data_IF_118520314916
#
_entry.id   IF_118520314916
#
_cell.length_a   1.000
_cell.length_b   1.000
_cell.length_c   1.000
_cell.angle_alpha   90.00
_cell.angle_beta   90.00
_cell.angle_gamma   90.00
#
_symmetry.space_group_name_H-M   'P 1'
#
loop_
_entity.id
_entity.type
_entity.pdbx_description
1 polymer ?
#
# COMPACT_ATOMS: atom_id res chain seq x y z
N UNK A 1 0.14 -10.84 16.07
CA UNK A 1 -0.24 -9.48 15.71
C UNK A 1 0.12 -7.99 16.03
N UNK A 2 0.32 -6.72 15.55
CA UNK A 2 0.59 -5.50 16.11
C UNK A 2 -0.98 -4.78 15.63
N UNK A 3 -1.11 -4.03 16.64
CA UNK A 3 -2.64 -2.93 16.75
C UNK A 3 -1.65 -1.76 16.95
N UNK A 4 -1.41 -0.64 16.47
CA UNK A 4 -0.71 0.39 16.25
C UNK A 4 -1.17 1.63 15.62
N UNK A 5 -0.72 3.16 16.15
CA UNK A 5 -1.84 4.10 15.55
C UNK A 5 -1.01 4.48 13.40
N UNK A 6 -1.62 4.96 13.33
CA UNK A 6 -1.40 5.11 11.67
C UNK A 6 0.56 5.74 11.43
N UNK A 7 0.71 6.89 12.58
CA UNK A 7 1.94 7.71 12.99
C UNK A 7 2.74 6.81 12.81
N UNK A 8 2.94 4.93 13.15
CA UNK A 8 3.62 4.12 12.93
C UNK A 8 3.90 3.63 12.01
N UNK A 9 3.41 3.41 11.03
CA UNK A 9 3.62 3.29 9.51
C UNK A 9 4.81 3.27 8.96
N UNK A 10 5.46 2.41 8.40
CA UNK A 10 7.11 2.95 7.91
C UNK A 10 7.36 1.56 6.72
N UNK A 11 7.69 1.80 5.38
CA UNK A 11 8.01 0.58 4.68
C UNK A 11 8.94 -0.20 5.74
N UNK A 12 10.13 0.32 6.13
CA UNK A 12 10.97 -0.54 7.44
C UNK A 12 10.23 -1.53 8.26
N UNK A 13 9.50 -1.45 8.83
CA UNK A 13 8.26 -1.52 9.85
C UNK A 13 7.76 -2.43 9.33
N UNK A 14 7.17 -2.47 8.33
CA UNK A 14 6.29 -3.30 7.32
C UNK A 14 6.96 -4.24 6.72
N UNK A 15 8.43 -4.10 6.44
CA UNK A 15 9.09 -5.39 6.09
C UNK A 15 9.83 -6.15 6.85
N UNK A 16 10.20 -5.37 7.99
CA UNK A 16 10.30 -6.03 9.37
C UNK A 16 9.38 -7.07 10.09
N UNK A 17 8.00 -6.52 9.89
CA UNK A 17 7.01 -7.56 10.49
C UNK A 17 6.53 -9.17 9.67
N UNK A 18 6.92 -8.37 8.09
CA UNK A 18 6.48 -9.69 7.02
C UNK A 18 7.86 -10.38 6.98
N UNK A 19 9.14 -9.79 7.68
CA UNK A 19 10.28 -10.98 7.81
C UNK A 19 9.75 -11.97 9.30
N UNK A 20 9.17 -11.14 10.10
CA UNK A 20 9.22 -12.15 11.49
C UNK A 20 7.74 -12.79 11.50
N UNK A 21 7.17 -12.81 10.46
CA UNK A 21 5.69 -13.12 10.75
C UNK A 21 4.68 -12.59 11.36
N UNK A 22 4.94 -11.02 11.55
CA UNK A 22 3.62 -10.40 12.15
C UNK A 22 3.26 -9.50 11.38
N UNK A 23 1.72 -9.34 11.74
CA UNK A 23 0.69 -8.50 10.60
C UNK A 23 0.50 -7.21 11.66
N UNK A 24 0.99 -6.13 10.51
CA UNK A 24 0.60 -4.34 11.36
C UNK A 24 -0.71 -4.43 10.94
N UNK A 25 -1.51 -3.93 12.30
CA UNK A 25 -2.75 -3.27 11.79
C UNK A 25 -2.94 -1.69 12.54
N UNK A 26 -3.23 -1.07 11.35
CA UNK A 26 -3.42 0.20 11.54
C UNK A 26 -4.47 0.64 12.05
N UNK A 27 -4.73 1.78 12.71
CA UNK A 27 -5.97 2.32 13.32
C UNK A 27 -6.78 3.19 12.59
N UNK A 28 -5.85 4.24 11.60
CA UNK A 28 -6.20 5.05 11.24
C UNK A 28 -4.83 5.75 10.33
N UNK A 29 -4.61 5.27 8.83
CA UNK A 29 -3.54 5.64 8.14
C UNK A 29 -3.19 7.54 7.51
N UNK A 30 -2.17 7.73 8.19
CA UNK A 30 -2.12 9.15 8.09
C UNK A 30 -1.64 9.36 6.34
N UNK A 31 -2.15 10.65 5.91
CA UNK A 31 -1.37 11.09 4.36
C UNK A 31 -2.57 10.80 3.53
N UNK A 32 -2.64 11.37 2.49
CA UNK A 32 -2.92 11.48 0.99
C UNK A 32 -4.08 10.10 1.17
N UNK A 33 -5.21 10.13 0.96
CA UNK A 33 -6.47 8.44 0.96
C UNK A 33 -6.12 8.28 -1.02
N UNK A 34 -6.20 7.40 -1.51
CA UNK A 34 -5.52 7.01 -2.72
C UNK A 34 -7.12 8.07 -3.59
N UNK A 35 -6.76 8.10 -4.65
CA UNK A 35 -7.55 8.66 -5.48
C UNK A 35 -8.58 7.52 -6.23
N UNK A 36 -9.74 7.79 -5.58
CA UNK A 36 -11.23 6.39 -5.94
C UNK A 36 -11.36 6.44 -7.75
N UNK A 37 -10.74 7.29 -8.04
CA UNK A 37 -11.02 7.33 -9.75
C UNK A 37 -10.27 6.37 -10.14
N UNK A 38 -8.83 6.53 -9.75
CA UNK A 38 -7.42 5.73 -10.45
C UNK A 38 -7.68 4.20 -9.87
N UNK A 39 -6.53 3.62 -10.86
CA UNK A 39 -6.43 2.12 -10.59
C UNK A 39 -5.89 1.89 -8.93
N UNK A 40 -5.75 1.05 -8.34
CA UNK A 40 -4.93 1.36 -6.81
C UNK A 40 -4.02 0.05 -7.33
N UNK A 41 -2.52 0.23 -6.45
CA UNK A 41 -1.42 -0.21 -6.52
C UNK A 41 -1.63 -1.72 -6.28
N UNK A 42 -2.27 -1.99 -5.56
CA UNK A 42 -2.99 -3.13 -5.35
C UNK A 42 -3.45 -4.29 -6.47
N UNK A 43 -4.06 -3.53 -7.17
CA UNK A 43 -4.57 -4.72 -8.42
C UNK A 43 -3.16 -4.91 -9.35
N UNK A 44 -2.13 -4.42 -8.99
CA UNK A 44 -0.95 -4.93 -9.85
C UNK A 44 -0.46 -5.76 -9.25
N UNK A 45 -0.13 -7.16 -10.03
CA UNK A 45 0.73 -8.06 -9.57
C UNK A 45 1.87 -8.11 -8.78
N UNK A 46 2.47 -7.18 -7.84
CA UNK A 46 3.62 -7.33 -7.37
C UNK A 46 4.33 -8.38 -6.56
N UNK A 47 5.47 -8.65 -7.24
CA UNK A 47 6.22 -10.11 -6.48
C UNK A 47 7.41 -8.83 -5.21
N UNK A 48 7.37 -9.75 -4.33
CA UNK A 48 8.54 -9.15 -3.38
C UNK A 48 8.66 -7.88 -3.70
N UNK A 49 7.45 -6.92 -3.58
CA UNK A 49 7.05 -5.49 -3.39
C UNK A 49 8.62 -4.63 -4.15
N UNK A 50 9.02 -5.59 -5.43
CA UNK A 50 10.33 -5.15 -6.14
C UNK A 50 9.94 -5.34 -7.62
N UNK A 51 9.06 -6.59 -8.15
CA UNK A 51 8.74 -6.44 -9.31
C UNK A 51 7.32 -6.81 -9.70
N UNK A 52 7.20 -5.94 -10.56
CA UNK A 52 5.57 -6.02 -11.26
C UNK A 52 5.22 -7.51 -12.34
N UNK A 53 4.38 -8.50 -12.15
CA UNK A 53 4.72 -9.09 -13.07
C UNK A 53 3.27 -9.38 -13.80
N UNK A 54 2.27 -8.09 -13.68
CA UNK A 54 1.29 -8.49 -14.19
C UNK A 54 0.34 -7.25 -14.14
N UNK A 55 -0.26 -6.23 -15.09
CA UNK A 55 -1.52 -5.46 -14.50
C UNK A 55 -2.72 -6.03 -14.37
N UNK A 56 -3.81 -5.13 -14.06
CA UNK A 56 -5.02 -5.57 -13.90
C UNK A 56 -5.65 -6.41 -15.07
N UNK A 57 -4.93 -6.21 -16.37
CA UNK A 57 -5.91 -6.98 -17.29
C UNK A 57 -4.75 -7.87 -17.74
N UNK A 58 -3.88 -8.34 -16.71
CA UNK A 58 -3.47 -9.56 -17.42
C UNK A 58 -2.13 -9.43 -17.77
N UNK A 59 -1.93 -8.44 -18.75
CA UNK A 59 -0.58 -8.35 -19.46
C UNK A 59 0.91 -8.20 -18.46
N UNK A 60 2.11 -8.57 -19.31
CA UNK A 60 3.35 -8.92 -18.50
C UNK A 60 3.84 -7.41 -18.73
N UNK A 61 5.15 -7.07 -18.08
CA UNK A 61 5.66 -6.21 -18.39
C UNK A 61 6.54 -6.48 -19.27
N UNK A 62 7.59 -5.80 -19.90
CA UNK A 62 8.57 -6.76 -20.96
C UNK A 62 9.91 -6.47 -20.42
N UNK A 63 9.63 -5.72 -19.30
CA UNK A 63 11.06 -5.05 -18.34
C UNK A 63 10.89 -4.63 -17.06
N UNK A 64 11.19 -5.14 -15.88
CA UNK A 64 11.13 -4.61 -14.99
C UNK A 64 12.66 -4.46 -14.00
N UNK A 65 12.81 -3.36 -13.46
CA UNK A 65 13.83 -3.19 -12.89
C UNK A 65 13.56 -2.63 -11.42
N UNK A 66 13.89 -3.11 -10.32
CA UNK A 66 14.19 -2.69 -9.00
C UNK A 66 15.62 -1.04 -8.67
N UNK A 67 15.19 -0.40 -8.50
CA UNK A 67 16.43 0.62 -8.24
C UNK A 67 16.62 0.63 -6.44
N UNK A 68 16.95 -0.20 -6.09
CA UNK A 68 17.82 -0.61 -4.33
C UNK A 68 18.07 0.86 -3.70
N UNK A 69 19.11 1.76 -4.55
CA UNK A 69 19.27 2.94 -4.02
C UNK A 69 18.12 3.94 -3.62
N UNK A 70 17.30 4.02 -4.44
CA UNK A 70 15.77 4.91 -3.75
C UNK A 70 15.07 4.20 -3.56
N UNK A 71 14.65 2.56 -3.48
CA UNK A 71 13.05 2.01 -3.56
C UNK A 71 12.00 2.32 -4.74
N UNK A 72 12.71 2.32 -5.77
CA UNK A 72 11.68 2.57 -6.93
C UNK A 72 11.79 1.05 -7.80
N UNK A 73 10.29 0.80 -8.06
CA UNK A 73 9.95 -0.22 -9.30
C UNK A 73 9.82 0.62 -10.56
N UNK A 74 10.65 0.40 -11.34
CA UNK A 74 10.11 0.92 -13.27
C UNK A 74 9.83 -0.46 -14.08
N UNK A 75 8.14 -0.55 -14.41
CA UNK A 75 7.97 -1.83 -15.52
C UNK A 75 7.58 -1.29 -16.24
N UNK A 76 8.03 -1.45 -17.53
CA UNK A 76 8.19 -1.16 -18.66
C UNK A 76 6.96 -2.09 -19.43
N UNK A 77 5.79 -1.13 -20.12
CA UNK A 77 4.96 -2.49 -20.50
C UNK A 77 4.63 -1.78 -22.46
N UNK A 78 3.93 -2.73 -23.11
CA UNK A 78 4.67 -2.24 -24.38
C UNK A 78 2.91 -1.37 -24.70
N UNK A 79 3.35 -0.61 -25.25
CA UNK A 79 2.98 0.52 -25.91
C UNK A 79 1.60 0.42 -26.38
N UNK A 80 1.51 -0.57 -27.47
CA UNK A 80 0.47 -1.07 -28.51
C UNK A 80 -0.42 -1.40 -27.52
N UNK A 81 -0.58 -2.42 -25.85
CA UNK A 81 -1.38 -2.90 -25.36
C UNK A 81 -2.13 -1.59 -24.55
N UNK A 82 -0.92 -0.86 -23.62
CA UNK A 82 -1.57 0.32 -23.10
C UNK A 82 -2.48 1.23 -24.12
N UNK A 83 -2.03 1.46 -25.16
CA UNK A 83 -2.84 2.88 -25.81
C UNK A 83 -4.24 2.16 -26.50
N UNK A 84 -4.32 0.60 -26.60
CA UNK A 84 -5.77 -0.13 -26.70
C UNK A 84 -6.64 -0.54 -25.22
N UNK A 85 -6.05 -0.43 -24.18
CA UNK A 85 -6.55 -0.48 -23.16
C UNK A 85 -7.66 -0.23 -22.38
N UNK A 86 -8.87 -0.55 -22.70
CA UNK A 86 -10.01 0.01 -21.56
C UNK A 86 -9.89 0.92 -20.51
N UNK A 87 -8.50 0.64 -19.64
CA UNK A 87 -8.76 1.42 -18.73
C UNK A 87 -7.86 2.60 -18.52
N UNK A 88 -7.20 3.12 -19.97
CA UNK A 88 -6.09 3.93 -19.92
C UNK A 88 -6.57 5.29 -19.07
N UNK A 89 -7.61 5.59 -19.08
CA UNK A 89 -8.07 6.97 -18.32
C UNK A 89 -7.43 6.86 -16.85
N UNK A 90 -7.92 5.93 -16.15
CA UNK A 90 -7.81 5.46 -14.95
C UNK A 90 -6.44 4.88 -14.62
N UNK A 91 -5.13 4.31 -15.68
CA UNK A 91 -4.18 3.48 -15.22
C UNK A 91 -3.06 4.40 -14.73
N UNK A 92 -2.31 4.05 -13.55
CA UNK A 92 -1.36 4.82 -13.66
C UNK A 92 -0.34 4.70 -14.23
N UNK A 93 -0.30 3.91 -14.90
CA UNK A 93 0.86 4.17 -16.35
C UNK A 93 0.86 4.85 -17.20
N UNK A 94 2.33 5.88 -17.09
CA UNK A 94 3.02 6.86 -17.81
C UNK A 94 2.87 6.58 -19.37
N UNK A 95 2.78 7.30 -20.40
CA UNK A 95 2.82 7.53 -21.35
C UNK A 95 4.27 8.60 -21.79
N UNK A 96 5.22 7.92 -22.05
CA UNK A 96 6.57 8.83 -22.94
C UNK A 96 6.80 8.72 -24.21
N UNK A 97 7.58 9.43 -24.65
CA UNK A 97 8.06 9.53 -25.94
C UNK A 97 7.75 7.99 -26.79
N UNK A 98 8.92 7.30 -26.08
CA UNK A 98 9.02 6.00 -26.67
C UNK A 98 8.90 4.79 -25.42
N UNK A 99 8.12 5.21 -24.65
CA UNK A 99 8.00 3.88 -23.64
C UNK A 99 6.79 4.34 -23.31
N UNK A 100 6.24 2.60 -22.16
CA UNK A 100 5.11 3.57 -21.10
C UNK A 100 5.48 3.28 -20.08
N UNK A 101 5.65 3.22 -19.16
CA UNK A 101 6.17 2.75 -17.49
C UNK A 101 5.35 3.04 -16.52
N UNK A 102 5.20 2.22 -15.69
CA UNK A 102 4.90 2.25 -14.48
C UNK A 102 6.00 2.35 -13.35
N UNK A 103 6.08 3.55 -12.85
CA UNK A 103 6.76 4.03 -11.91
C UNK A 103 6.38 4.29 -9.83
N UNK A 104 6.58 3.08 -9.34
CA UNK A 104 6.73 3.12 -8.49
C UNK A 104 7.34 3.18 -7.33
N UNK A 105 7.03 3.65 -6.33
CA UNK A 105 7.55 3.80 -5.01
C UNK A 105 7.75 2.27 -4.10
N UNK A 106 8.36 1.55 -3.59
CA UNK A 106 8.27 0.35 -2.81
C UNK A 106 7.65 0.76 -1.66
N UNK A 107 7.88 2.14 -0.78
CA UNK A 107 6.69 2.52 0.23
C UNK A 107 5.30 2.41 0.24
N UNK A 108 5.22 3.02 -1.47
CA UNK A 108 3.76 3.13 -1.89
C UNK A 108 2.81 1.67 -1.86
N UNK A 109 3.32 0.64 -2.33
CA UNK A 109 3.00 -0.48 -2.40
C UNK A 109 2.48 -1.40 -0.98
N UNK A 110 3.42 -1.29 0.04
CA UNK A 110 3.38 -1.50 1.45
C UNK A 110 2.32 -0.29 1.97
N UNK A 111 2.44 0.80 1.81
CA UNK A 111 0.87 1.32 1.92
C UNK A 111 -0.17 1.24 1.57
N UNK A 112 -0.38 1.18 0.23
CA UNK A 112 -1.54 0.77 -0.91
C UNK A 112 -2.04 -0.61 -0.18
N UNK A 113 -1.24 -1.43 0.89
CA UNK A 113 -1.66 -3.23 1.11
C UNK A 113 -2.05 -2.90 2.35
N UNK A 114 -1.19 -1.95 3.25
CA UNK A 114 -1.81 -1.70 4.24
C UNK A 114 -3.27 -1.33 4.21
N UNK A 115 -3.26 -0.15 3.36
CA UNK A 115 -4.43 0.67 2.92
C UNK A 115 -5.79 -0.63 2.86
N UNK A 116 -5.44 -1.26 1.75
CA UNK A 116 -6.60 -2.55 1.44
C UNK A 116 -6.74 -3.77 2.90
N UNK A 117 -5.95 -3.74 4.09
CA UNK A 117 -6.30 -4.03 5.11
C UNK A 117 -7.00 -4.05 5.70
N UNK A 118 -6.91 -2.53 6.06
CA UNK A 118 -7.81 -1.69 6.76
C UNK A 118 -8.81 -1.71 6.05
N UNK A 119 -9.34 -1.47 4.76
CA UNK A 119 -11.11 -1.21 4.57
C UNK A 119 -11.67 -2.60 4.50
N UNK A 120 -10.94 -3.44 4.62
CA UNK A 120 -11.66 -4.44 5.06
C UNK A 120 -12.28 -4.06 6.49
N UNK A 121 -13.77 -4.64 6.48
CA UNK A 121 -14.86 -4.46 7.48
C UNK A 121 -14.61 -4.76 8.33
N UNK A 122 -14.34 -6.41 9.11
CA UNK A 122 -13.75 -6.92 9.96
C UNK A 122 -12.86 -6.44 10.74
N UNK A 123 -11.94 -6.02 10.13
CA UNK A 123 -10.69 -6.14 10.33
C UNK A 123 -10.50 -3.94 11.24
N UNK A 124 -11.27 -3.46 10.49
CA UNK A 124 -11.86 -2.20 11.24
C UNK A 124 -12.49 -2.04 12.17
N UNK A 125 -13.58 -2.93 12.58
CA UNK A 125 -14.51 -3.06 13.37
C UNK A 125 -13.16 -3.54 14.59
N UNK A 126 -12.16 -4.36 14.71
CA UNK A 126 -11.61 -4.84 15.49
C UNK A 126 -10.51 -4.39 15.60
N UNK A 127 -9.49 -3.33 15.03
CA UNK A 127 -9.45 -2.12 15.48
C UNK A 127 -9.58 -1.17 16.25
N UNK A 128 -11.07 -0.88 15.75
CA UNK A 128 -11.51 0.32 16.41
C UNK A 128 -11.46 -0.19 18.17
N UNK A 129 -12.65 -1.57 18.03
CA UNK A 129 -12.84 -1.76 19.34
C UNK A 129 -11.54 -2.38 20.21
N UNK A 130 -10.15 -2.28 19.73
CA UNK A 130 -9.42 -2.41 20.36
C UNK A 130 -8.73 -1.58 21.17
N UNK A 131 -8.60 0.03 19.97
CA UNK A 131 -8.11 1.30 19.97
C UNK A 131 -8.96 1.69 21.58
N UNK A 132 -10.21 1.81 21.36
CA UNK A 132 -11.37 2.09 22.35
C UNK A 132 -11.31 1.43 23.88
N UNK A 133 -10.76 0.51 23.94
CA UNK A 133 -10.20 -0.76 25.06
C UNK A 133 -8.84 -0.03 25.91
N UNK A 134 -7.59 0.73 24.93
CA UNK A 134 -6.93 0.83 25.27
C UNK A 134 -7.01 2.61 26.42
N UNK A 135 -7.64 3.29 24.96
CA UNK A 135 -7.92 4.74 25.21
C UNK A 135 -8.99 4.78 26.30
N UNK A 136 -9.64 4.00 26.73
CA UNK A 136 -10.50 3.91 27.74
C UNK A 136 -9.40 3.69 29.31
N UNK A 137 -8.88 2.46 29.33
CA UNK A 137 -7.71 2.23 30.50
C UNK A 137 -7.01 3.41 30.25
N UNK A 138 -6.40 3.94 29.68
CA UNK A 138 -5.72 5.39 29.91
C UNK A 138 -6.36 6.70 30.26
N UNK A 139 -7.75 6.51 29.87
CA UNK A 139 -8.78 7.56 30.37
C UNK A 139 -8.83 7.47 31.99
N UNK A 140 -9.08 6.33 32.57
CA UNK A 140 -9.54 5.87 33.62
C UNK A 140 -8.17 6.25 34.84
N UNK A 141 -7.00 5.82 34.15
CA UNK A 141 -5.62 5.87 34.77
C UNK A 141 -5.92 7.39 35.13
N UNK A 142 -5.86 8.20 33.81
CA UNK A 142 -5.40 9.91 34.13
C UNK A 142 -6.93 10.41 35.17
N UNK A 143 -7.70 10.34 35.01
CA UNK A 143 -8.96 10.76 36.20
C UNK A 143 -8.42 9.90 37.45
N UNK A 144 -8.01 9.25 37.89
CA UNK A 144 -7.36 8.43 38.86
C UNK A 144 -6.73 9.07 39.82
N UNK A 145 -5.77 9.51 38.80
CA UNK A 145 -4.05 10.02 39.04
C UNK A 145 -3.87 11.19 39.63
N UNK A 146 -5.25 12.24 38.96
CA UNK A 146 -4.76 13.80 38.59
C UNK A 146 -4.11 14.17 38.38
N UNK A 147 -4.17 14.62 36.77
CA UNK A 147 -2.94 15.70 36.14
C UNK A 147 -3.80 17.31 36.30
#
# INVERSE_FOLDING_TARGET
DFYVDGGYFSAGVEKQAQDTGITMHYTDMTGKKPDHEKLPLTAFKIKDHKTVEACPEGHTPYSCQFNGKNNVILAYFDRNVCSNCPRQNVCPVKFRKNNTVLRVEQQAVFLAEARAREEDKRARKEATSKRTALEGTNSSLKCSQGA
#
